data_IF_030704375787
#
_entry.id   IF_030704375787
#
_cell.length_a   1.000
_cell.length_b   1.000
_cell.length_c   1.000
_cell.angle_alpha   90.00
_cell.angle_beta   90.00
_cell.angle_gamma   90.00
#
_symmetry.space_group_name_H-M   'P 1'
#
loop_
_entity.id
_entity.type
_entity.pdbx_description
1 polymer ?
#
# COMPACT_ATOMS: atom_id res chain seq x y z
N UNK A 1 -4.80 4.92 -12.97
CA UNK A 1 -4.03 5.68 -14.36
C UNK A 1 -2.56 5.14 -14.16
N UNK A 2 -2.15 5.00 -15.97
CA UNK A 2 -0.48 4.68 -15.71
C UNK A 2 -0.17 5.75 -16.87
N UNK A 3 0.74 5.68 -17.24
CA UNK A 3 1.64 6.62 -18.29
C UNK A 3 0.38 6.56 -19.79
N UNK A 4 0.54 5.07 -19.49
CA UNK A 4 -0.19 5.04 -20.65
C UNK A 4 -2.01 4.81 -20.75
N UNK A 5 -2.61 4.79 -19.60
CA UNK A 5 -3.98 5.17 -19.42
C UNK A 5 -4.18 6.56 -18.83
N UNK A 6 -4.24 7.68 -19.66
CA UNK A 6 -4.65 8.70 -18.97
C UNK A 6 -6.10 9.31 -18.89
N UNK A 7 -6.77 7.74 -19.26
CA UNK A 7 -8.50 8.59 -18.94
C UNK A 7 -9.10 7.21 -18.65
N UNK A 8 -10.00 7.28 -17.63
CA UNK A 8 -11.29 6.66 -17.26
C UNK A 8 -12.72 6.46 -17.48
N UNK A 9 -13.07 5.29 -18.49
CA UNK A 9 -14.66 5.64 -18.59
C UNK A 9 -15.33 5.62 -17.55
N UNK A 10 -16.37 6.52 -16.89
CA UNK A 10 -17.22 6.16 -15.93
C UNK A 10 -18.46 6.08 -16.64
N UNK A 11 -18.77 4.80 -16.16
CA UNK A 11 -20.63 4.33 -16.43
C UNK A 11 -21.07 4.67 -14.97
N UNK A 12 -21.95 5.90 -14.90
CA UNK A 12 -22.58 6.37 -13.90
C UNK A 12 -23.93 7.02 -13.93
N UNK A 13 -25.17 7.24 -13.07
CA UNK A 13 -26.02 8.07 -13.29
C UNK A 13 -25.49 9.36 -13.37
N UNK A 14 -26.71 10.18 -13.89
CA UNK A 14 -26.36 11.93 -13.60
C UNK A 14 -26.75 12.20 -12.27
N UNK A 15 -25.84 13.13 -11.21
CA UNK A 15 -25.79 13.27 -10.25
C UNK A 15 -24.56 13.67 -9.69
N UNK A 16 -24.69 14.35 -8.79
CA UNK A 16 -23.94 14.91 -7.81
C UNK A 16 -22.79 13.81 -6.71
N UNK A 17 -21.06 14.17 -7.49
CA UNK A 17 -20.51 12.46 -7.14
C UNK A 17 -19.50 13.30 -6.25
N UNK A 18 -18.44 13.03 -4.82
CA UNK A 18 -17.15 13.27 -4.77
C UNK A 18 -16.13 12.58 -5.57
N UNK A 19 -15.73 13.30 -6.13
CA UNK A 19 -14.06 12.77 -6.59
C UNK A 19 -12.63 12.34 -5.69
N UNK A 20 -12.65 11.67 -5.52
CA UNK A 20 -11.39 11.31 -4.91
C UNK A 20 -9.82 10.86 -5.75
N UNK A 21 -8.44 11.38 -5.55
CA UNK A 21 -8.05 10.71 -6.40
C UNK A 21 -6.78 10.68 -5.33
N UNK A 22 -6.34 8.99 -5.08
CA UNK A 22 -5.09 8.62 -4.36
C UNK A 22 -3.49 9.01 -5.69
N UNK A 23 -2.57 9.27 -4.49
CA UNK A 23 -1.75 10.01 -5.75
C UNK A 23 -0.61 9.29 -4.91
N UNK A 24 0.69 8.73 -5.46
CA UNK A 24 1.57 8.18 -4.70
C UNK A 24 2.75 8.22 -5.34
N UNK A 25 4.13 8.86 -4.92
CA UNK A 25 5.03 9.22 -5.11
C UNK A 25 5.97 8.27 -4.92
N UNK A 26 6.10 7.18 -5.76
CA UNK A 26 6.93 6.00 -5.92
C UNK A 26 7.85 6.31 -7.01
N UNK A 27 9.10 5.70 -6.25
CA UNK A 27 10.41 5.34 -7.42
C UNK A 27 11.24 6.41 -7.23
N UNK A 28 12.33 6.47 -7.53
CA UNK A 28 13.59 7.49 -7.64
C UNK A 28 14.58 6.97 -8.67
N UNK A 29 14.93 7.99 -9.18
CA UNK A 29 16.24 7.94 -10.51
C UNK A 29 17.33 7.83 -9.24
N UNK A 30 18.23 6.72 -9.29
CA UNK A 30 18.79 6.46 -8.57
C UNK A 30 20.41 7.00 -8.98
N UNK A 31 20.44 7.11 -10.42
CA UNK A 31 21.52 7.28 -11.36
C UNK A 31 21.49 7.53 -12.87
N UNK A 32 22.06 8.91 -13.37
CA UNK A 32 22.14 9.04 -14.66
C UNK A 32 21.79 10.75 -14.78
N UNK A 33 21.81 10.92 -15.55
CA UNK A 33 21.37 13.02 -15.42
C UNK A 33 20.27 13.41 -15.30
N UNK A 34 19.45 12.60 -15.09
CA UNK A 34 18.13 13.01 -14.61
C UNK A 34 18.16 12.97 -13.00
N UNK A 35 19.33 12.36 -12.81
CA UNK A 35 19.01 12.20 -11.21
C UNK A 35 18.20 13.14 -10.53
N UNK A 36 18.34 14.84 -10.96
CA UNK A 36 17.60 15.82 -9.59
C UNK A 36 16.63 15.81 -10.68
N UNK A 37 15.83 15.30 -11.56
CA UNK A 37 14.47 15.54 -12.21
C UNK A 37 13.34 14.13 -11.61
N UNK A 38 13.13 14.33 -9.85
CA UNK A 38 12.56 13.34 -9.38
C UNK A 38 11.02 13.24 -9.57
N UNK A 39 10.31 14.56 -10.36
CA UNK A 39 9.02 15.22 -10.11
C UNK A 39 8.37 13.79 -10.37
N UNK A 40 7.15 13.74 -9.48
CA UNK A 40 6.28 12.73 -9.62
C UNK A 40 4.97 13.56 -9.20
N UNK A 41 3.98 12.51 -9.33
CA UNK A 41 2.10 13.00 -8.72
C UNK A 41 1.41 12.89 -10.26
N UNK A 42 0.35 13.47 -10.05
CA UNK A 42 -0.21 14.15 -11.05
C UNK A 42 0.32 15.45 -11.76
N UNK A 43 0.07 15.71 -13.03
CA UNK A 43 1.00 16.51 -14.22
C UNK A 43 -0.28 17.02 -14.80
N UNK A 44 -0.31 18.42 -15.24
CA UNK A 44 -1.59 18.83 -15.90
C UNK A 44 -3.17 19.19 -15.78
N UNK A 45 -3.71 19.23 -16.51
CA UNK A 45 -5.77 19.44 -15.74
C UNK A 45 -6.43 18.33 -15.78
N UNK A 46 -6.62 17.79 -14.70
CA UNK A 46 -7.77 16.80 -14.70
C UNK A 46 -9.20 17.17 -15.57
N UNK A 47 -9.97 16.52 -15.96
CA UNK A 47 -11.17 17.07 -16.66
C UNK A 47 -12.05 15.89 -16.58
N UNK A 48 -13.40 16.21 -16.73
CA UNK A 48 -14.87 15.59 -16.95
C UNK A 48 -15.40 15.81 -18.70
N UNK A 49 -15.55 14.59 -19.32
CA UNK A 49 -15.92 15.41 -20.22
C UNK A 49 -15.33 16.73 -21.37
N UNK A 50 -14.24 16.71 -21.38
CA UNK A 50 -13.62 18.05 -21.60
C UNK A 50 -14.12 19.42 -20.82
N UNK A 51 -14.50 19.37 -19.73
CA UNK A 51 -14.33 20.68 -18.66
C UNK A 51 -13.41 20.32 -17.49
N UNK A 52 -12.09 21.26 -17.49
CA UNK A 52 -11.67 21.28 -15.97
C UNK A 52 -12.13 20.70 -14.91
N UNK A 53 -11.61 20.15 -13.84
CA UNK A 53 -12.12 20.39 -12.49
C UNK A 53 -11.05 20.54 -11.57
N UNK A 54 -11.79 22.14 -11.03
CA UNK A 54 -10.76 22.67 -10.20
C UNK A 54 -11.24 22.65 -8.35
N UNK A 55 -10.31 23.52 -8.05
CA UNK A 55 -10.95 23.92 -6.88
C UNK A 55 -10.20 22.51 -6.04
N UNK A 56 -9.56 22.13 -6.28
CA UNK A 56 -9.03 20.74 -5.41
C UNK A 56 -8.35 21.16 -4.22
N UNK A 57 -8.97 20.30 -2.91
CA UNK A 57 -8.52 19.85 -1.81
C UNK A 57 -7.30 18.88 -1.55
N UNK A 58 -6.12 19.29 -1.32
CA UNK A 58 -4.94 17.90 -1.49
C UNK A 58 -4.81 18.05 -0.20
N UNK A 59 -4.70 16.49 0.59
CA UNK A 59 -4.35 16.41 1.61
C UNK A 59 -3.30 15.09 1.91
N UNK A 60 -2.20 15.34 2.36
CA UNK A 60 -0.80 14.86 2.48
C UNK A 60 -1.23 13.56 3.71
N UNK A 61 -0.90 12.21 3.21
CA UNK A 61 -1.05 11.04 3.96
C UNK A 61 0.47 10.52 4.14
N UNK A 62 0.60 10.67 5.12
CA UNK A 62 2.01 10.27 5.81
C UNK A 62 1.50 8.72 5.85
N UNK A 63 1.33 7.47 5.25
CA UNK A 63 1.16 6.53 5.68
C UNK A 63 2.14 5.52 6.62
N UNK A 64 3.56 6.32 6.30
CA UNK A 64 4.15 4.97 7.19
C UNK A 64 4.84 5.63 8.50
N UNK A 65 3.99 7.34 8.74
CA UNK A 65 3.96 7.37 10.22
C UNK A 65 2.49 7.29 10.63
N UNK A 66 1.81 6.43 10.48
CA UNK A 66 0.62 6.03 10.75
C UNK A 66 0.76 5.03 11.97
N UNK A 67 0.09 5.21 12.70
CA UNK A 67 -0.28 4.97 14.26
C UNK A 67 -1.19 3.71 13.97
N UNK A 68 -0.71 2.99 13.82
CA UNK A 68 -1.85 1.63 13.15
C UNK A 68 -2.50 1.25 14.36
N UNK A 69 -2.21 0.99 15.22
CA UNK A 69 -2.59 0.63 16.59
C UNK A 69 -4.02 1.25 17.16
N UNK A 70 -3.98 2.62 16.91
CA UNK A 70 -5.27 3.64 16.94
C UNK A 70 -6.39 2.93 15.63
N UNK A 71 -5.42 2.29 14.85
CA UNK A 71 -7.04 2.01 13.71
C UNK A 71 -7.84 1.22 14.03
N UNK A 72 -9.45 1.57 14.10
CA UNK A 72 -10.48 0.84 14.08
C UNK A 72 -10.73 0.09 12.71
N UNK A 73 -10.79 -1.20 12.85
CA UNK A 73 -11.26 -2.06 11.85
C UNK A 73 -12.74 -2.66 11.54
N UNK A 74 -12.93 -2.53 11.13
CA UNK A 74 -14.61 -3.19 10.95
C UNK A 74 -14.40 -4.87 10.01
N UNK A 75 -15.77 -4.93 9.71
CA UNK A 75 -16.02 -6.25 9.10
C UNK A 75 -15.00 -5.90 7.63
N UNK A 76 -14.66 -6.69 7.03
CA UNK A 76 -14.38 -7.19 5.74
C UNK A 76 -14.98 -6.97 4.87
N UNK A 77 -14.55 -5.51 3.64
CA UNK A 77 -15.54 -5.11 2.85
C UNK A 77 -14.58 -5.33 1.62
N UNK A 78 -14.79 -5.90 0.76
CA UNK A 78 -14.64 -6.23 -0.82
C UNK A 78 -14.40 -4.99 -1.24
N UNK A 79 -13.42 -5.17 -2.46
CA UNK A 79 -13.27 -4.33 -3.55
C UNK A 79 -12.74 -2.85 -3.34
N UNK A 80 -12.33 -2.31 -2.39
CA UNK A 80 -11.96 -1.13 -1.97
C UNK A 80 -10.43 -1.04 -2.28
N UNK A 81 -9.91 -0.43 -2.97
CA UNK A 81 -8.36 0.54 -2.48
C UNK A 81 -8.27 1.81 -2.74
N UNK A 82 -7.55 2.10 -2.25
CA UNK A 82 -6.16 1.60 -0.81
C UNK A 82 -7.46 1.04 0.49
N UNK A 83 -6.89 0.17 1.26
CA UNK A 83 -7.03 0.09 2.42
C UNK A 83 -6.14 -0.48 3.47
N UNK A 84 -6.32 -1.00 4.83
CA UNK A 84 -5.88 -1.42 5.64
C UNK A 84 -6.08 -2.32 6.00
N UNK A 85 -5.49 -4.00 6.07
CA UNK A 85 -5.69 -4.96 7.18
C UNK A 85 -5.18 -5.43 7.40
N UNK A 86 -5.36 -6.20 8.82
CA UNK A 86 -5.16 -6.56 9.89
C UNK A 86 -5.68 -8.14 9.98
N UNK A 87 -4.36 -8.84 10.38
CA UNK A 87 -4.09 -10.10 10.79
C UNK A 87 -3.41 -10.49 12.05
N UNK A 88 -3.81 -11.92 12.04
CA UNK A 88 -2.72 -12.18 13.34
C UNK A 88 -2.37 -13.24 13.43
N UNK A 89 -0.87 -13.73 13.60
CA UNK A 89 -0.23 -15.15 13.76
C UNK A 89 0.25 -15.42 15.27
N UNK A 90 0.30 -16.93 15.46
CA UNK A 90 1.28 -17.10 16.83
C UNK A 90 2.27 -17.50 16.27
N UNK A 91 3.34 -17.04 17.57
CA UNK A 91 4.84 -17.73 17.47
C UNK A 91 5.08 -18.17 18.97
N UNK A 92 5.69 -19.23 18.94
CA UNK A 92 6.10 -19.60 20.12
C UNK A 92 7.33 -19.76 21.09
N UNK A 93 8.30 -18.94 20.01
CA UNK A 93 9.60 -18.60 20.25
C UNK A 93 9.84 -17.92 19.33
N UNK A 94 10.19 -16.24 20.11
CA UNK A 94 10.79 -15.06 18.62
C UNK A 94 11.77 -15.40 18.11
N UNK A 95 12.01 -15.28 16.76
CA UNK A 95 13.36 -15.79 15.89
C UNK A 95 12.99 -15.12 14.74
N UNK A 96 14.15 -14.41 13.90
CA UNK A 96 14.20 -13.27 12.62
C UNK A 96 13.37 -14.77 11.78
N UNK A 97 12.44 -13.77 11.01
CA UNK A 97 11.63 -14.63 9.68
C UNK A 97 11.34 -13.47 8.82
N UNK A 98 10.01 -14.24 8.11
CA UNK A 98 9.82 -12.95 6.75
C UNK A 98 8.58 -13.49 6.54
N UNK A 99 7.97 -12.42 6.53
CA UNK A 99 6.26 -12.44 6.20
C UNK A 99 6.23 -12.70 4.35
N UNK A 100 6.10 -13.09 3.78
CA UNK A 100 5.68 -13.57 2.51
C UNK A 100 4.47 -12.28 1.78
N UNK A 101 4.26 -11.65 0.63
CA UNK A 101 3.59 -10.92 0.41
C UNK A 101 2.97 -11.36 -0.96
N UNK A 102 3.40 -12.56 -1.42
CA UNK A 102 2.68 -13.21 -2.69
C UNK A 102 1.15 -13.27 -2.82
N UNK A 103 0.40 -12.82 -3.65
CA UNK A 103 -0.37 -12.18 -4.11
C UNK A 103 -1.27 -11.07 -3.21
N UNK A 104 -0.24 -10.26 -2.61
CA UNK A 104 -0.21 -8.60 -2.33
C UNK A 104 0.34 -7.76 -3.87
N UNK A 105 -0.66 -6.58 -3.88
CA UNK A 105 -0.15 -5.69 -4.98
C UNK A 105 1.38 -4.89 -4.47
N UNK A 106 0.93 -3.69 -3.97
CA UNK A 106 1.41 -2.94 -3.38
C UNK A 106 1.46 -2.14 -2.43
N UNK A 107 1.92 -2.16 -1.36
CA UNK A 107 1.99 -1.23 0.31
C UNK A 107 2.86 -1.38 1.20
N UNK A 108 2.97 -1.29 2.14
CA UNK A 108 3.46 -0.94 3.80
C UNK A 108 3.00 -2.00 4.66
N UNK A 109 3.91 -2.51 5.82
CA UNK A 109 3.63 -3.69 6.49
C UNK A 109 4.30 -2.83 8.30
N UNK A 110 3.28 -3.00 8.94
CA UNK A 110 3.81 -3.29 10.22
C UNK A 110 3.77 -4.72 10.84
N UNK A 111 4.41 -4.89 12.25
CA UNK A 111 4.41 -6.04 12.70
C UNK A 111 3.99 -5.31 14.39
N UNK A 112 3.28 -5.82 15.22
CA UNK A 112 2.91 -5.47 16.68
C UNK A 112 3.31 -3.22 16.77
N UNK A 113 2.76 -3.19 15.50
CA UNK A 113 2.84 -1.38 15.66
C UNK A 113 3.98 -0.95 14.80
N UNK A 114 5.00 -1.64 14.99
CA UNK A 114 6.60 -1.03 14.15
C UNK A 114 6.23 -1.43 12.96
N UNK A 115 6.58 -0.38 11.81
CA UNK A 115 6.63 -0.14 10.26
C UNK A 115 7.89 -0.94 9.92
N UNK A 116 7.61 -1.96 9.19
CA UNK A 116 8.58 -2.94 8.56
C UNK A 116 9.36 -2.40 7.23
N UNK A 117 8.64 -2.13 6.48
CA UNK A 117 8.95 -1.85 5.02
C UNK A 117 7.74 -1.82 3.82
N UNK A 118 8.15 -1.12 3.05
CA UNK A 118 7.02 -1.63 1.74
C UNK A 118 7.29 -2.73 1.33
N UNK A 119 6.39 -2.85 0.20
CA UNK A 119 6.25 -4.04 -0.62
C UNK A 119 5.57 -3.94 -1.87
N UNK A 120 6.38 -4.62 -2.93
CA UNK A 120 5.85 -4.15 -4.02
C UNK A 120 6.00 -5.82 -4.95
N UNK A 121 4.60 -5.99 -5.54
CA UNK A 121 4.64 -7.26 -6.92
C UNK A 121 5.93 -7.43 -7.33
N UNK A 122 6.04 -6.12 -8.17
CA UNK A 122 6.62 -6.24 -9.28
C UNK A 122 8.33 -6.59 -8.51
N UNK A 123 8.73 -6.30 -7.47
CA UNK A 123 10.37 -6.46 -6.93
C UNK A 123 10.29 -7.95 -6.78
N UNK A 124 11.84 -8.65 -7.27
CA UNK A 124 11.84 -9.60 -6.99
C UNK A 124 12.41 -10.18 -5.98
N UNK A 125 12.36 -9.37 -4.69
CA UNK A 125 12.12 -9.93 -3.55
C UNK A 125 10.71 -9.71 -2.58
N UNK A 126 9.97 -11.27 -2.56
CA UNK A 126 8.71 -11.22 -2.35
C UNK A 126 8.24 -11.29 -0.81
N UNK A 127 9.03 -10.61 -0.35
CA UNK A 127 8.83 -10.92 1.26
C UNK A 127 9.37 -9.54 1.97
N UNK A 128 8.60 -9.31 3.54
CA UNK A 128 9.61 -8.06 4.27
C UNK A 128 10.14 -8.89 5.57
N UNK A 129 11.61 -8.96 5.62
CA UNK A 129 11.90 -9.28 7.13
C UNK A 129 11.45 -8.62 8.69
N UNK A 130 11.68 -9.53 9.33
CA UNK A 130 10.69 -9.72 10.77
C UNK A 130 12.10 -9.61 11.19
N UNK A 131 12.55 -8.68 12.09
CA UNK A 131 13.61 -9.84 13.23
C UNK A 131 12.60 -9.82 14.46
N UNK A 132 13.02 -10.70 15.37
CA UNK A 132 12.93 -11.28 16.70
C UNK A 132 12.58 -10.36 17.36
N UNK A 133 12.98 -9.03 17.31
CA UNK A 133 13.13 -7.84 18.68
C UNK A 133 11.37 -7.44 18.38
N UNK A 134 10.89 -7.82 17.15
CA UNK A 134 9.45 -6.78 17.11
C UNK A 134 8.58 -8.03 17.46
N UNK A 135 8.96 -9.08 17.71
CA UNK A 135 7.78 -10.49 17.46
C UNK A 135 7.71 -10.69 19.18
N UNK A 136 6.87 -11.30 19.68
CA UNK A 136 6.25 -11.55 21.15
C UNK A 136 6.06 -13.16 21.25
N UNK A 137 6.14 -13.65 21.47
CA UNK A 137 5.91 -14.94 22.68
C UNK A 137 4.83 -15.05 22.38
N UNK A 138 3.38 -15.94 22.14
CA UNK A 138 1.78 -16.46 21.47
C UNK A 138 1.81 -14.82 20.35
N UNK A 139 0.36 -14.18 20.38
CA UNK A 139 0.04 -13.82 19.52
C UNK A 139 0.52 -12.72 19.14
N UNK A 140 0.70 -12.63 17.97
CA UNK A 140 1.24 -11.33 16.97
C UNK A 140 0.30 -10.47 16.49
N UNK A 141 0.43 -8.92 16.12
CA UNK A 141 -0.59 -8.16 15.16
C UNK A 141 0.50 -8.45 14.00
N UNK A 142 -0.04 -8.23 12.76
CA UNK A 142 0.29 -7.90 11.02
C UNK A 142 -0.78 -6.93 10.48
N UNK A 143 -0.34 -5.74 10.44
CA UNK A 143 -1.04 -4.75 9.60
C UNK A 143 -0.33 -4.44 8.29
N UNK A 144 -1.09 -4.35 7.02
CA UNK A 144 -0.92 -4.10 5.92
C UNK A 144 -1.34 -3.15 5.31
N UNK A 145 -0.98 -1.97 4.46
CA UNK A 145 -1.98 -1.40 3.58
C UNK A 145 -1.68 -1.15 2.26
N UNK A 146 -2.37 -1.82 1.75
CA UNK A 146 -2.86 -2.23 0.00
C UNK A 146 -3.31 -1.37 -0.81
N UNK A 147 -2.65 -0.69 -1.79
CA UNK A 147 -3.00 0.31 -2.73
C UNK A 147 -3.37 -0.72 -4.12
N UNK A 148 -3.20 -1.78 -4.47
CA UNK A 148 -3.48 -2.72 -5.24
C UNK A 148 -4.62 -4.00 -5.35
N UNK A 149 -4.20 -4.91 -4.34
CA UNK A 149 -5.33 -5.85 -4.82
C UNK A 149 -5.52 -6.61 -3.58
N UNK A 150 -7.07 -5.74 -3.25
CA UNK A 150 -7.68 -6.54 -1.65
C UNK A 150 -8.25 -7.17 -2.04
N UNK A 151 -7.92 -8.19 -2.85
CA UNK A 151 -8.92 -9.28 -2.74
C UNK A 151 -7.60 -10.61 -2.30
N UNK A 152 -6.82 -10.46 -1.94
CA UNK A 152 -5.70 -11.28 -1.16
C UNK A 152 -5.98 -11.28 0.68
N UNK A 153 -5.99 -12.44 1.44
CA UNK A 153 -6.57 -12.51 2.53
C UNK A 153 -5.62 -13.12 3.47
N UNK A 154 -4.31 -13.21 3.41
CA UNK A 154 -3.31 -14.37 4.00
C UNK A 154 -2.30 -13.78 3.68
N UNK A 155 -1.18 -13.75 4.95
CA UNK A 155 0.24 -13.65 4.59
C UNK A 155 0.56 -14.86 5.25
N UNK A 156 1.87 -15.45 4.64
CA UNK A 156 2.42 -16.51 5.50
C UNK A 156 3.91 -16.37 5.73
N UNK A 157 4.21 -17.28 6.98
CA UNK A 157 5.67 -17.13 7.18
C UNK A 157 6.73 -17.68 6.69
N UNK A 158 7.99 -17.35 6.98
CA UNK A 158 9.09 -18.16 6.26
C UNK A 158 10.33 -18.00 6.97
N UNK A 159 11.33 -18.90 7.21
CA UNK A 159 12.30 -18.78 7.86
C UNK A 159 13.62 -18.03 6.85
N UNK A 160 13.10 -18.37 5.58
CA UNK A 160 13.95 -17.60 4.51
C UNK A 160 13.22 -16.48 3.37
N UNK A 161 13.86 -15.78 2.96
CA UNK A 161 13.42 -14.80 1.93
C UNK A 161 12.76 -15.65 0.86
N UNK A 162 11.35 -14.67 0.42
CA UNK A 162 10.98 -15.50 -0.49
C UNK A 162 11.16 -14.74 -1.74
N UNK A 163 11.48 -15.60 -2.73
CA UNK A 163 11.37 -14.82 -4.21
C UNK A 163 10.46 -14.80 -5.38
N UNK A 164 10.24 -14.45 -6.34
CA UNK A 164 9.58 -15.18 -7.45
C UNK A 164 9.83 -15.96 -7.60
#
# INVERSE_FOLDING_TARGET
LTDDHKSLLLNIAPGTYQLQIYAENIGRITYGPEILDNSKGLFGAISLNGAAIENWKMIPLLVRETSVNELTFGDKKEGDSPCFHKGTFEMNTPKDCHISIKGWGMGELWVNGEYLGAYWEENATQSVEVPASVLKQGKNEVVLFELKNNSQRSVSLSDKPVYK
#
